data_IF_898947959996
#
_entry.id   IF_898947959996
#
_cell.length_a   1.000
_cell.length_b   1.000
_cell.length_c   1.000
_cell.angle_alpha   90.00
_cell.angle_beta   90.00
_cell.angle_gamma   90.00
#
_symmetry.space_group_name_H-M   'P 1'
#
loop_
_entity.id
_entity.type
_entity.pdbx_description
1 polymer ?
#
# COMPACT_ATOMS: atom_id res chain seq x y z
N UNK A 1 -8.30 59.88 45.96
CA UNK A 1 -8.68 59.51 44.15
C UNK A 1 -7.60 59.19 43.47
N UNK A 2 -7.02 58.14 43.69
CA UNK A 2 -6.58 57.62 42.03
C UNK A 2 -7.14 57.68 40.76
N UNK A 3 -7.20 58.33 39.88
CA UNK A 3 -7.81 58.03 38.26
C UNK A 3 -6.89 57.52 37.32
N UNK A 4 -7.44 56.02 37.35
CA UNK A 4 -6.27 55.38 36.04
C UNK A 4 -7.09 55.96 34.62
N UNK A 5 -6.26 56.37 33.56
CA UNK A 5 -6.74 56.47 32.50
C UNK A 5 -6.47 55.02 31.92
N UNK A 6 -7.48 55.09 31.49
CA UNK A 6 -7.06 53.41 30.31
C UNK A 6 -7.22 53.87 29.23
N UNK A 7 -5.80 53.81 28.93
CA UNK A 7 -5.32 54.23 27.80
C UNK A 7 -6.47 53.60 26.12
N UNK A 8 -6.67 54.38 25.24
CA UNK A 8 -7.83 53.15 24.07
C UNK A 8 -6.84 52.03 23.51
N UNK A 9 -7.52 50.84 23.85
CA UNK A 9 -6.57 49.84 22.96
C UNK A 9 -6.91 50.06 21.88
N UNK A 10 -5.75 49.84 20.79
CA UNK A 10 -5.35 49.95 19.66
C UNK A 10 -6.08 48.56 19.19
N UNK A 11 -6.96 48.26 18.71
CA UNK A 11 -7.95 47.32 18.28
C UNK A 11 -7.75 47.28 16.94
N UNK A 12 -6.26 47.11 16.59
CA UNK A 12 -6.11 47.21 15.27
C UNK A 12 -7.12 45.84 14.21
N UNK A 13 -8.06 45.91 13.80
CA UNK A 13 -8.85 45.06 13.26
C UNK A 13 -8.26 44.06 11.86
N UNK A 14 -7.70 44.66 11.69
CA UNK A 14 -6.76 43.85 10.06
C UNK A 14 -5.28 42.97 10.71
N UNK A 15 -4.95 43.06 12.10
CA UNK A 15 -3.76 42.54 12.25
C UNK A 15 -4.68 40.85 12.89
N UNK A 16 -5.54 41.05 13.16
CA UNK A 16 -6.58 39.80 14.04
C UNK A 16 -7.10 39.38 12.19
N UNK A 17 -7.00 39.62 11.70
CA UNK A 17 -7.32 38.68 9.95
C UNK A 17 -6.02 38.26 9.43
N UNK A 18 -4.94 38.95 9.27
CA UNK A 18 -3.77 38.49 8.97
C UNK A 18 -4.09 37.35 9.95
N UNK A 19 -3.68 37.04 11.74
CA UNK A 19 -3.43 35.55 12.16
C UNK A 19 -4.64 34.77 11.55
N UNK A 20 -5.70 35.49 11.39
CA UNK A 20 -6.78 34.22 11.24
C UNK A 20 -6.33 33.23 9.80
N UNK A 21 -5.88 34.24 8.76
CA UNK A 21 -5.39 33.60 7.55
C UNK A 21 -4.49 32.39 7.74
N UNK A 22 -3.48 33.02 8.97
CA UNK A 22 -2.20 32.04 8.69
C UNK A 22 -2.84 30.90 9.34
N UNK A 23 -3.24 30.84 10.20
CA UNK A 23 -3.90 29.63 10.59
C UNK A 23 -4.44 28.70 10.09
N UNK A 24 -5.30 29.13 9.15
CA UNK A 24 -5.99 28.31 8.47
C UNK A 24 -5.44 27.70 7.13
N UNK A 25 -4.06 27.87 6.85
CA UNK A 25 -2.79 27.58 5.92
C UNK A 25 -2.46 26.12 6.18
N UNK A 26 -2.76 25.12 7.39
CA UNK A 26 -2.45 24.26 8.14
C UNK A 26 -2.94 23.25 7.96
N UNK A 27 -4.43 23.25 7.47
CA UNK A 27 -5.48 21.85 7.19
C UNK A 27 -5.06 21.67 5.60
N UNK A 28 -4.19 20.29 6.26
CA UNK A 28 -3.27 19.75 4.70
C UNK A 28 -4.84 19.10 4.17
N UNK A 29 -5.32 19.20 2.85
CA UNK A 29 -6.04 19.17 2.00
C UNK A 29 -6.59 17.62 2.11
N UNK A 30 -7.73 16.99 1.82
CA UNK A 30 -7.88 15.26 2.45
C UNK A 30 -6.68 15.00 0.36
N UNK A 31 -6.11 14.25 0.86
CA UNK A 31 -5.28 13.26 -0.68
C UNK A 31 -6.34 12.44 -0.31
N UNK A 32 -6.59 12.07 -1.70
CA UNK A 32 -6.97 10.52 -2.26
C UNK A 32 -5.95 9.20 -1.76
N UNK A 33 -6.61 8.06 -1.18
CA UNK A 33 -5.50 7.35 -0.38
C UNK A 33 -6.26 6.36 -1.03
N UNK A 34 -5.57 5.42 -1.81
CA UNK A 34 -5.72 3.61 -1.95
C UNK A 34 -4.86 3.17 -0.97
N UNK A 35 -5.90 2.55 -0.25
CA UNK A 35 -5.49 0.81 0.33
C UNK A 35 -5.46 -0.22 -0.44
N UNK A 36 -4.45 -1.35 0.03
CA UNK A 36 -5.12 -2.82 -0.32
C UNK A 36 -6.01 -3.04 0.68
N UNK A 37 -7.02 -3.80 0.23
CA UNK A 37 -8.30 -4.23 1.57
C UNK A 37 -7.41 -5.31 2.41
N UNK A 38 -8.49 -5.09 3.42
CA UNK A 38 -7.53 -6.12 4.52
C UNK A 38 -7.76 -7.46 4.24
N UNK A 39 -9.41 -7.44 3.35
CA UNK A 39 -9.78 -8.93 2.90
C UNK A 39 -7.96 -9.42 1.81
N UNK A 40 -7.79 -8.67 0.75
CA UNK A 40 -6.85 -8.79 -0.06
C UNK A 40 -5.27 -9.31 0.50
N UNK A 41 -5.36 -8.45 1.90
CA UNK A 41 -3.89 -8.91 2.60
C UNK A 41 -4.02 -10.19 2.86
N UNK A 42 -4.95 -10.85 3.67
CA UNK A 42 -5.33 -12.12 3.83
C UNK A 42 -5.47 -13.39 3.10
N UNK A 43 -5.59 -12.62 1.68
CA UNK A 43 -5.40 -13.63 0.41
C UNK A 43 -3.63 -13.46 0.10
N UNK A 44 -2.88 -12.78 0.49
CA UNK A 44 -1.73 -12.43 0.36
C UNK A 44 -1.17 -14.02 1.19
N UNK A 45 -1.70 -13.35 2.77
CA UNK A 45 -0.59 -14.18 3.53
C UNK A 45 -1.15 -15.57 3.46
N UNK A 46 -2.23 -15.66 3.07
CA UNK A 46 -2.70 -17.41 2.67
C UNK A 46 -1.92 -17.87 1.99
N UNK A 47 -1.31 -17.44 0.64
CA UNK A 47 -0.43 -17.75 -0.48
C UNK A 47 1.13 -17.98 0.19
N UNK A 48 1.48 -17.29 1.36
CA UNK A 48 2.82 -17.72 1.86
C UNK A 48 2.99 -19.20 2.55
N UNK A 49 1.59 -19.36 2.80
CA UNK A 49 1.43 -21.43 3.32
C UNK A 49 1.54 -21.85 2.52
N UNK A 50 1.40 -21.51 0.94
CA UNK A 50 1.96 -22.87 -0.03
C UNK A 50 3.22 -22.43 -0.49
N UNK A 51 3.92 -21.61 0.24
CA UNK A 51 5.44 -21.32 -0.12
C UNK A 51 6.43 -22.69 0.20
N UNK A 52 5.81 -23.42 1.46
CA UNK A 52 6.72 -24.67 1.75
C UNK A 52 6.67 -25.80 0.85
N UNK A 53 5.33 -26.16 0.38
CA UNK A 53 5.22 -27.31 -0.61
C UNK A 53 6.16 -26.67 -2.15
N UNK A 54 6.04 -26.10 -2.41
CA UNK A 54 6.69 -25.18 -3.67
C UNK A 54 8.35 -25.35 -3.41
N UNK A 55 9.26 -25.05 -1.86
CA UNK A 55 10.38 -25.63 -1.61
C UNK A 55 10.81 -26.66 -1.96
N UNK A 56 10.01 -27.68 -1.88
CA UNK A 56 10.37 -29.06 -2.11
C UNK A 56 10.19 -29.48 -3.28
N UNK A 57 8.90 -28.66 -4.20
CA UNK A 57 8.81 -29.15 -5.84
C UNK A 57 10.17 -28.81 -6.78
N UNK A 58 10.94 -27.39 -6.44
CA UNK A 58 11.67 -26.67 -6.33
C UNK A 58 13.32 -27.54 -6.62
N UNK A 59 13.62 -28.65 -5.04
CA UNK A 59 14.40 -28.94 -4.98
C UNK A 59 14.31 -30.74 -5.62
N UNK A 60 12.99 -30.46 -6.15
CA UNK A 60 13.13 -31.81 -6.59
C UNK A 60 13.20 -31.75 -8.18
N UNK A 61 12.71 -30.60 -8.99
CA UNK A 61 12.88 -30.15 -10.06
C UNK A 61 14.58 -29.90 -10.30
N UNK A 62 15.11 -29.39 -9.29
CA UNK A 62 16.42 -29.12 -9.18
C UNK A 62 17.62 -30.68 -9.46
N UNK A 63 17.02 -31.54 -8.72
CA UNK A 63 17.98 -32.79 -9.02
C UNK A 63 17.61 -33.73 -9.99
N UNK A 64 15.92 -33.47 -10.93
CA UNK A 64 16.21 -34.10 -11.86
C UNK A 64 16.81 -33.13 -12.97
N UNK A 65 17.23 -32.40 -12.97
CA UNK A 65 17.42 -31.17 -13.50
C UNK A 65 19.12 -31.51 -13.77
N UNK A 66 19.99 -31.89 -13.06
CA UNK A 66 21.39 -32.10 -12.39
C UNK A 66 21.96 -33.85 -13.33
N UNK A 67 20.69 -34.71 -12.45
CA UNK A 67 20.74 -35.59 -12.82
C UNK A 67 20.75 -36.14 -14.74
N UNK A 68 20.12 -34.86 -15.51
CA UNK A 68 19.87 -35.04 -16.68
C UNK A 68 18.62 -36.19 -17.06
N UNK A 69 17.68 -36.67 -16.03
CA UNK A 69 16.58 -37.41 -16.49
C UNK A 69 15.17 -36.39 -16.17
N UNK A 70 15.49 -34.91 -15.96
CA UNK A 70 13.81 -33.75 -16.22
C UNK A 70 13.94 -34.03 -17.75
N UNK A 71 12.23 -34.59 -18.29
CA UNK A 71 11.50 -34.80 -19.43
C UNK A 71 10.61 -33.17 -19.75
N UNK A 72 10.61 -32.55 -20.52
CA UNK A 72 10.25 -31.65 -21.02
C UNK A 72 8.76 -32.29 -21.86
N UNK A 73 7.84 -31.95 -21.22
CA UNK A 73 6.68 -32.78 -21.73
C UNK A 73 5.76 -31.35 -22.83
N UNK A 74 5.57 -31.11 -24.01
CA UNK A 74 5.12 -30.51 -24.43
C UNK A 74 3.47 -29.96 -24.77
N UNK A 75 3.03 -30.98 -24.34
CA UNK A 75 1.61 -31.25 -24.31
C UNK A 75 1.20 -30.30 -22.67
N UNK A 76 2.30 -30.75 -22.04
CA UNK A 76 1.88 -30.28 -20.47
C UNK A 76 1.94 -29.15 -20.59
N UNK A 77 2.87 -28.06 -21.19
CA UNK A 77 3.04 -27.04 -21.15
C UNK A 77 1.84 -26.18 -22.19
N UNK A 78 1.59 -27.15 -23.23
CA UNK A 78 0.35 -26.17 -24.12
C UNK A 78 -0.98 -26.33 -22.73
N UNK A 79 -1.02 -27.18 -22.60
CA UNK A 79 -2.15 -27.32 -21.54
C UNK A 79 -2.34 -26.42 -20.62
N UNK A 80 -1.03 -26.14 -19.45
CA UNK A 80 -0.79 -25.48 -18.59
C UNK A 80 -1.01 -23.35 -19.18
N UNK A 81 -0.72 -23.91 -20.22
CA UNK A 81 -0.61 -22.52 -21.18
C UNK A 81 -2.15 -21.87 -21.65
N UNK A 82 -2.68 -22.79 -21.88
CA UNK A 82 -4.28 -22.52 -21.96
C UNK A 82 -5.03 -22.73 -21.24
N UNK A 83 -4.72 -23.68 -19.86
CA UNK A 83 -5.10 -23.50 -18.53
C UNK A 83 -4.94 -22.11 -17.96
N UNK A 84 -4.07 -21.38 -17.65
CA UNK A 84 -4.22 -20.08 -17.27
C UNK A 84 -4.22 -19.21 -18.07
N UNK A 85 -4.98 -19.01 -19.42
CA UNK A 85 -5.46 -17.92 -20.09
C UNK A 85 -7.03 -18.20 -20.09
N UNK A 86 -7.42 -19.69 -20.21
CA UNK A 86 -8.90 -20.21 -20.18
C UNK A 86 -9.80 -19.54 -19.39
N UNK A 87 -8.84 -19.48 -17.75
CA UNK A 87 -9.79 -19.88 -16.52
C UNK A 87 -10.39 -18.20 -16.15
N UNK A 88 -9.98 -17.01 -16.84
CA UNK A 88 -10.59 -15.72 -17.09
C UNK A 88 -11.97 -15.78 -16.94
#
# INVERSE_FOLDING_TARGET
MKINQYGTQSVNPYQKNYEKQAVQKEAAKPKDKVEISSHAKELQNASDAVTNSRQEKIAQLKADIESGTYKIDSNSIAEKIVNFYKKQ
#
